data_IF_166744363007
#
_entry.id   IF_166744363007
#
_cell.length_a   1.000
_cell.length_b   1.000
_cell.length_c   1.000
_cell.angle_alpha   90.00
_cell.angle_beta   90.00
_cell.angle_gamma   90.00
#
_symmetry.space_group_name_H-M   'P 1'
#
loop_
_entity.id
_entity.type
_entity.pdbx_description
1 polymer ?
#
# COMPACT_ATOMS: atom_id res chain seq x y z
N UNK A 1 -20.10 20.85 -17.03
CA UNK A 1 -19.25 20.36 -15.95
C UNK A 1 -20.25 20.31 -14.74
N UNK A 2 -19.77 20.12 -13.48
CA UNK A 2 -20.36 19.74 -12.08
C UNK A 2 -21.59 18.56 -11.85
N UNK A 3 -21.08 17.84 -12.63
CA UNK A 3 -21.66 16.32 -12.66
C UNK A 3 -21.10 14.76 -12.57
N UNK A 4 -22.01 14.04 -12.55
CA UNK A 4 -20.83 12.63 -12.39
C UNK A 4 -21.10 11.62 -14.29
N UNK A 5 -19.74 11.28 -14.57
CA UNK A 5 -20.14 10.41 -15.88
C UNK A 5 -19.28 9.01 -15.62
N UNK A 6 -19.93 8.40 -17.03
CA UNK A 6 -19.54 6.74 -16.59
C UNK A 6 -19.32 6.38 -18.39
N UNK A 7 -18.44 5.40 -18.48
CA UNK A 7 -18.80 4.23 -19.67
C UNK A 7 -19.50 3.28 -19.03
N UNK A 8 -20.59 3.36 -20.23
CA UNK A 8 -21.57 2.28 -20.30
C UNK A 8 -21.13 0.88 -20.60
N UNK A 9 -19.74 0.86 -21.61
CA UNK A 9 -18.93 -0.43 -22.40
C UNK A 9 -18.05 -0.88 -22.01
N UNK A 10 -17.54 -0.55 -20.66
CA UNK A 10 -16.07 -0.79 -20.09
C UNK A 10 -16.27 -1.20 -18.28
N UNK A 11 -15.31 -1.10 -17.72
CA UNK A 11 -15.70 -1.09 -16.21
C UNK A 11 -15.87 -0.08 -15.32
N UNK A 12 -16.02 -0.51 -13.93
CA UNK A 12 -16.90 0.84 -13.19
C UNK A 12 -15.60 1.89 -12.74
N UNK A 13 -14.23 1.60 -12.89
CA UNK A 13 -13.20 2.88 -12.90
C UNK A 13 -13.65 3.61 -13.71
N UNK A 14 -14.67 4.06 -14.57
CA UNK A 14 -14.84 4.78 -15.63
C UNK A 14 -15.68 6.05 -14.42
N UNK A 15 -16.29 6.35 -13.56
CA UNK A 15 -16.94 7.17 -12.95
C UNK A 15 -16.27 7.81 -12.17
N UNK A 16 -16.41 8.74 -12.95
CA UNK A 16 -15.97 10.30 -12.65
C UNK A 16 -16.65 11.28 -12.41
N UNK A 17 -16.12 12.25 -11.36
CA UNK A 17 -16.47 14.12 -11.28
C UNK A 17 -16.36 14.83 -12.61
N UNK A 18 -17.06 15.42 -13.01
CA UNK A 18 -16.55 16.60 -14.09
C UNK A 18 -16.89 17.56 -13.53
N UNK A 19 -16.07 18.50 -13.15
CA UNK A 19 -15.96 20.13 -12.73
C UNK A 19 -16.18 20.88 -14.49
N UNK A 20 -15.63 20.35 -15.24
CA UNK A 20 -15.65 21.89 -16.20
C UNK A 20 -15.91 20.99 -17.55
N UNK A 21 -16.89 22.14 -18.40
CA UNK A 21 -17.63 21.60 -19.60
C UNK A 21 -16.80 20.35 -20.25
N UNK A 22 -17.73 19.11 -21.34
CA UNK A 22 -17.13 18.11 -21.68
C UNK A 22 -17.37 17.87 -22.95
N UNK A 23 -17.13 17.29 -24.07
CA UNK A 23 -17.94 16.78 -24.93
C UNK A 23 -18.25 15.58 -24.92
N UNK A 24 -19.55 14.84 -25.01
CA UNK A 24 -19.92 13.40 -24.35
C UNK A 24 -19.81 12.34 -26.09
N UNK A 25 -19.33 11.33 -25.79
CA UNK A 25 -19.44 10.32 -27.17
C UNK A 25 -20.21 9.48 -26.66
N UNK A 26 -20.88 8.58 -27.77
CA UNK A 26 -22.00 7.77 -27.42
C UNK A 26 -22.14 6.54 -26.22
N UNK A 27 -21.10 6.38 -25.80
CA UNK A 27 -20.93 5.93 -24.57
C UNK A 27 -20.38 6.49 -23.55
N UNK A 28 -20.22 7.90 -23.09
CA UNK A 28 -20.25 8.83 -22.37
C UNK A 28 -21.56 8.92 -21.80
N UNK A 29 -21.68 8.16 -20.48
CA UNK A 29 -23.09 8.81 -20.09
C UNK A 29 -23.02 9.78 -19.01
N UNK A 30 -23.98 10.99 -19.11
CA UNK A 30 -23.66 11.69 -17.83
C UNK A 30 -25.43 11.37 -17.19
N UNK A 31 -24.55 11.32 -15.74
CA UNK A 31 -25.65 11.95 -14.49
C UNK A 31 -26.15 13.31 -14.21
N UNK A 32 -27.49 13.07 -14.34
CA UNK A 32 -28.09 14.47 -13.93
C UNK A 32 -28.44 14.66 -12.88
N UNK A 33 -27.97 15.45 -11.61
CA UNK A 33 -28.82 15.32 -10.38
C UNK A 33 -30.18 15.45 -10.46
N UNK A 34 -31.31 14.57 -9.62
CA UNK A 34 -32.67 15.11 -9.42
C UNK A 34 -33.00 15.92 -8.39
N UNK A 35 -31.36 16.04 -7.58
CA UNK A 35 -31.72 16.80 -6.06
C UNK A 35 -31.56 18.42 -5.96
N UNK A 36 -31.41 18.54 -4.93
CA UNK A 36 -31.61 20.18 -4.90
C UNK A 36 -30.49 20.88 -4.47
N UNK A 37 -29.24 19.92 -3.86
CA UNK A 37 -27.87 20.33 -3.14
C UNK A 37 -26.78 20.13 -3.62
N UNK A 38 -26.93 20.62 -5.46
CA UNK A 38 -25.81 19.93 -6.44
C UNK A 38 -24.48 20.99 -6.33
N UNK A 39 -23.21 20.38 -5.43
CA UNK A 39 -22.43 21.15 -5.39
C UNK A 39 -20.90 20.46 -5.20
N UNK A 40 -19.70 20.35 -6.34
CA UNK A 40 -18.66 19.69 -6.53
C UNK A 40 -18.08 18.84 -5.14
N UNK A 41 -18.33 19.35 -4.07
CA UNK A 41 -18.43 18.18 -2.96
C UNK A 41 -19.54 17.11 -2.41
N UNK A 42 -20.68 17.17 -2.73
CA UNK A 42 -21.76 16.46 -2.72
C UNK A 42 -21.40 15.85 -3.75
N UNK A 43 -21.52 15.78 -5.07
CA UNK A 43 -21.07 15.32 -6.09
C UNK A 43 -20.34 14.39 -6.34
N UNK A 44 -19.00 14.95 -5.58
CA UNK A 44 -17.78 13.98 -5.23
C UNK A 44 -17.70 13.00 -4.21
N UNK A 45 -18.53 13.31 -3.03
CA UNK A 45 -18.64 12.27 -2.23
C UNK A 45 -19.54 11.18 -2.48
N UNK A 46 -20.93 11.48 -3.13
CA UNK A 46 -22.00 11.06 -3.92
C UNK A 46 -21.26 9.65 -4.91
N UNK A 47 -19.98 10.37 -6.26
CA UNK A 47 -19.46 9.77 -6.96
C UNK A 47 -18.55 8.32 -6.47
N UNK A 48 -17.81 9.15 -5.56
CA UNK A 48 -16.97 7.49 -4.29
C UNK A 48 -17.77 6.87 -4.26
N UNK A 49 -19.49 7.03 -3.18
CA UNK A 49 -19.63 5.76 -2.74
C UNK A 49 -20.34 5.37 -3.66
N UNK A 50 -21.13 5.60 -5.13
CA UNK A 50 -21.67 5.11 -6.28
C UNK A 50 -20.19 4.08 -6.84
N UNK A 51 -19.01 4.78 -6.99
CA UNK A 51 -17.73 3.74 -7.41
C UNK A 51 -17.32 2.64 -6.42
N UNK A 52 -17.55 3.12 -5.39
CA UNK A 52 -17.39 1.94 -4.32
C UNK A 52 -18.30 0.52 -4.63
N UNK A 53 -19.78 1.02 -4.74
CA UNK A 53 -21.08 0.01 -4.62
C UNK A 53 -20.93 -0.51 -5.89
N UNK A 54 -20.61 0.22 -6.95
CA UNK A 54 -19.91 -0.51 -8.41
C UNK A 54 -18.65 -1.66 -8.43
N UNK A 55 -17.73 -1.02 -8.08
CA UNK A 55 -16.54 -2.20 -7.81
C UNK A 55 -16.45 -3.17 -7.14
N UNK A 56 -17.55 -3.04 -5.59
CA UNK A 56 -17.68 -4.36 -5.38
C UNK A 56 -18.96 -5.28 -6.08
N UNK A 57 -19.23 -5.37 -6.75
CA UNK A 57 -20.06 -6.18 -8.12
C UNK A 57 -19.29 -6.45 -9.07
N UNK A 58 -18.11 -6.38 -8.83
CA UNK A 58 -16.74 -6.94 -9.57
C UNK A 58 -16.91 -6.31 -10.87
N UNK A 59 -17.35 -5.47 -11.81
CA UNK A 59 -17.45 -5.08 -13.31
C UNK A 59 -16.16 -5.42 -13.49
N UNK A 60 -15.64 -5.92 -14.99
CA UNK A 60 -14.70 -6.07 -15.64
C UNK A 60 -14.93 -5.73 -16.81
N UNK A 61 -13.91 -5.96 -17.68
CA UNK A 61 -14.10 -5.79 -19.57
C UNK A 61 -14.97 -7.14 -20.04
N UNK A 62 -15.27 -7.98 -19.01
CA UNK A 62 -16.27 -9.24 -19.67
C UNK A 62 -17.21 -9.14 -18.95
N UNK A 63 -17.04 -8.64 -17.64
CA UNK A 63 -18.57 -8.21 -17.00
C UNK A 63 -18.50 -7.00 -16.86
N UNK A 64 -19.35 -6.00 -18.26
CA UNK A 64 -19.44 -4.61 -18.56
C UNK A 64 -20.31 -4.13 -17.05
N UNK A 65 -19.74 -2.72 -17.12
CA UNK A 65 -20.65 -1.68 -16.27
C UNK A 65 -21.59 -1.00 -17.17
N UNK A 66 -22.83 -1.43 -17.19
CA UNK A 66 -24.26 -0.93 -18.15
C UNK A 66 -25.15 0.11 -17.16
N UNK A 67 -25.74 0.98 -18.37
CA UNK A 67 -26.72 2.02 -18.06
C UNK A 67 -27.80 1.23 -16.91
N UNK A 68 -28.40 0.09 -17.28
CA UNK A 68 -29.56 -0.95 -16.38
C UNK A 68 -28.89 -1.38 -15.05
N UNK A 69 -27.59 -1.42 -15.19
CA UNK A 69 -26.81 -1.51 -13.61
C UNK A 69 -26.81 -0.17 -13.09
N UNK A 70 -26.34 0.77 -13.34
CA UNK A 70 -26.26 1.96 -12.76
C UNK A 70 -27.28 2.31 -12.86
N UNK A 71 -28.72 2.16 -13.09
CA UNK A 71 -29.84 2.72 -12.41
C UNK A 71 -30.73 1.60 -11.62
N UNK A 72 -30.17 0.31 -11.15
CA UNK A 72 -30.56 -0.17 -10.50
C UNK A 72 -30.00 0.01 -8.90
N UNK A 73 -28.83 0.45 -9.03
CA UNK A 73 -27.81 0.14 -8.20
C UNK A 73 -28.30 1.09 -7.28
N UNK A 74 -28.83 0.66 -5.57
CA UNK A 74 -28.57 1.45 -4.88
C UNK A 74 -27.11 1.57 -3.89
N UNK A 75 -27.02 3.23 -3.42
CA UNK A 75 -26.37 3.48 -2.58
C UNK A 75 -26.54 4.03 -1.20
N UNK A 76 -25.54 3.87 -0.06
CA UNK A 76 -25.92 4.43 1.07
C UNK A 76 -25.53 5.98 0.94
N UNK A 77 -26.30 6.80 2.04
CA UNK A 77 -26.26 8.02 1.90
C UNK A 77 -26.28 8.11 3.22
N UNK A 78 -25.47 9.14 3.72
CA UNK A 78 -25.52 9.85 4.92
C UNK A 78 -27.29 10.42 5.24
N UNK A 79 -27.71 10.15 6.81
CA UNK A 79 -29.18 10.92 7.04
C UNK A 79 -29.11 11.84 8.38
N UNK A 80 -29.59 12.80 7.93
CA UNK A 80 -29.28 13.38 9.56
C UNK A 80 -30.83 12.65 10.64
N UNK A 81 -31.08 13.64 11.68
CA UNK A 81 -31.79 12.93 12.52
C UNK A 81 -33.61 13.28 12.10
N UNK A 82 -33.99 13.81 11.12
CA UNK A 82 -35.02 14.01 10.54
C UNK A 82 -34.82 13.00 9.21
N UNK A 83 -34.17 11.91 9.67
CA UNK A 83 -34.19 11.13 8.39
C UNK A 83 -33.91 11.70 6.89
N UNK A 84 -33.65 12.45 6.61
CA UNK A 84 -33.17 13.30 5.54
C UNK A 84 -31.75 13.45 5.13
N UNK A 85 -31.66 13.23 3.68
CA UNK A 85 -30.47 13.35 3.21
C UNK A 85 -29.51 14.41 3.90
N UNK A 86 -28.16 14.10 4.72
CA UNK A 86 -27.16 15.10 5.47
C UNK A 86 -26.33 15.66 4.45
N UNK A 87 -27.17 16.36 3.57
CA UNK A 87 -25.81 17.14 2.63
C UNK A 87 -24.85 17.89 3.31
N UNK A 88 -24.91 18.59 4.88
CA UNK A 88 -24.33 19.38 5.46
C UNK A 88 -22.87 18.16 5.73
N UNK A 89 -23.46 17.20 6.27
CA UNK A 89 -22.78 16.62 6.46
C UNK A 89 -21.38 16.15 5.31
N UNK A 90 -21.87 15.82 4.15
CA UNK A 90 -21.00 15.79 2.70
C UNK A 90 -20.37 16.82 2.93
N UNK A 91 -20.76 17.70 2.83
CA UNK A 91 -20.65 19.29 2.28
C UNK A 91 -19.00 19.14 3.53
N UNK A 92 -19.20 19.32 5.10
CA UNK A 92 -18.02 19.19 5.77
C UNK A 92 -17.37 18.02 5.75
N UNK A 93 -17.34 17.07 5.54
CA UNK A 93 -16.57 15.89 5.28
C UNK A 93 -15.91 16.05 4.51
N UNK A 94 -16.05 16.44 3.42
CA UNK A 94 -15.22 16.89 1.59
C UNK A 94 -14.36 18.11 2.18
N UNK A 95 -14.27 19.11 2.57
CA UNK A 95 -13.71 20.16 3.24
C UNK A 95 -12.85 19.75 3.75
N UNK A 96 -13.20 19.28 4.59
CA UNK A 96 -12.17 18.62 6.40
C UNK A 96 -11.15 17.84 5.31
N UNK A 97 -11.39 16.68 4.34
CA UNK A 97 -10.06 15.73 3.67
C UNK A 97 -9.61 17.32 2.54
N UNK A 98 -9.95 18.12 2.31
CA UNK A 98 -9.36 18.72 1.06
C UNK A 98 -8.03 19.92 2.19
N UNK A 99 -8.74 20.07 3.21
CA UNK A 99 -8.11 20.87 4.26
C UNK A 99 -6.65 20.02 4.63
N UNK A 100 -6.76 18.63 4.95
CA UNK A 100 -6.28 17.44 5.28
C UNK A 100 -4.93 17.07 3.79
N UNK A 101 -5.38 17.32 2.73
CA UNK A 101 -4.49 17.08 1.55
C UNK A 101 -3.50 18.23 1.64
N UNK A 102 -4.20 19.46 2.19
CA UNK A 102 -3.80 20.81 1.47
C UNK A 102 -2.50 21.19 2.73
N UNK A 103 -3.06 20.53 3.83
CA UNK A 103 -1.68 20.64 4.92
C UNK A 103 -0.27 19.71 4.17
N UNK A 104 -0.82 18.39 4.03
CA UNK A 104 0.50 17.55 3.45
C UNK A 104 1.33 18.24 2.53
N UNK A 105 0.07 18.63 1.45
CA UNK A 105 0.72 19.39 0.49
C UNK A 105 1.61 20.60 0.91
N UNK A 106 1.45 21.05 1.89
CA UNK A 106 2.25 22.42 2.41
C UNK A 106 3.57 21.96 2.88
N UNK A 107 3.43 20.92 3.88
CA UNK A 107 4.15 20.19 3.89
C UNK A 107 5.49 19.80 3.23
N UNK A 108 4.85 19.09 1.87
CA UNK A 108 5.95 18.92 1.12
C UNK A 108 6.81 19.68 0.17
N UNK A 109 6.27 21.05 0.01
CA UNK A 109 6.37 21.84 -0.28
C UNK A 109 7.45 22.70 0.28
N UNK A 110 7.49 22.18 1.68
CA UNK A 110 8.20 22.84 2.70
C UNK A 110 9.91 22.40 2.59
N UNK A 111 9.29 21.47 1.97
CA UNK A 111 10.87 19.94 2.28
C UNK A 111 11.59 20.81 1.29
N UNK A 112 13.16 21.23 1.60
CA UNK A 112 14.30 21.94 0.91
C UNK A 112 14.82 20.55 0.05
N UNK A 113 14.40 20.39 -1.41
CA UNK A 113 14.40 19.30 -2.58
C UNK A 113 16.03 19.43 -3.07
N UNK A 114 17.12 19.98 -1.97
CA UNK A 114 18.58 19.85 -2.99
C UNK A 114 18.91 18.72 -2.51
N UNK A 115 18.85 17.68 -2.92
CA UNK A 115 19.28 16.48 -3.24
C UNK A 115 20.82 16.53 -3.36
N UNK A 116 21.29 16.20 -2.26
CA UNK A 116 23.09 16.06 -2.26
C UNK A 116 23.00 14.55 -2.88
N UNK A 117 24.09 14.17 -3.56
CA UNK A 117 24.21 13.08 -4.30
C UNK A 117 24.93 12.47 -3.14
N UNK A 118 24.43 11.20 -3.30
CA UNK A 118 25.54 10.00 -1.78
C UNK A 118 26.36 10.04 -2.34
N UNK A 119 27.53 9.90 -1.67
CA UNK A 119 29.11 9.68 -1.31
C UNK A 119 28.96 8.25 -1.15
N UNK A 120 29.55 7.46 -2.36
CA UNK A 120 29.35 5.94 -2.13
C UNK A 120 30.59 5.14 -1.88
N UNK A 121 32.19 6.48 -2.69
CA UNK A 121 33.45 5.77 -2.27
C UNK A 121 34.52 5.19 -1.34
N UNK A 122 33.86 5.50 0.18
CA UNK A 122 33.72 4.70 1.17
C UNK A 122 33.13 3.72 1.24
N UNK A 123 32.13 2.86 0.34
CA UNK A 123 31.43 1.95 0.63
C UNK A 123 31.54 0.91 0.89
N UNK A 124 31.42 -0.35 1.58
CA UNK A 124 31.61 -1.61 1.74
C UNK A 124 30.66 -2.76 1.74
N UNK A 125 30.85 -4.14 0.71
CA UNK A 125 30.23 -4.86 1.13
C UNK A 125 29.73 -5.84 2.67
N UNK A 126 28.55 -5.75 2.98
CA UNK A 126 28.05 -6.61 3.88
C UNK A 126 27.13 -7.45 3.57
N UNK A 127 27.41 -9.03 4.48
CA UNK A 127 26.31 -10.43 4.57
C UNK A 127 24.96 -9.88 5.03
N UNK A 128 23.83 -9.83 4.88
CA UNK A 128 22.78 -9.61 5.67
C UNK A 128 22.64 -10.33 6.91
N UNK A 129 23.44 -11.40 7.08
CA UNK A 129 23.93 -12.31 8.31
C UNK A 129 25.02 -11.69 9.17
N UNK A 130 25.78 -10.65 8.81
CA UNK A 130 26.85 -10.15 9.67
C UNK A 130 26.27 -9.66 11.02
N UNK A 131 27.41 -9.62 11.85
CA UNK A 131 26.95 -9.34 13.23
C UNK A 131 26.42 -7.95 13.63
N UNK A 132 26.45 -6.94 12.95
CA UNK A 132 25.85 -5.36 12.53
C UNK A 132 24.73 -5.28 12.22
N UNK A 133 24.25 -6.73 11.50
CA UNK A 133 22.87 -6.36 10.40
C UNK A 133 21.68 -7.14 11.52
N UNK A 134 21.37 -8.79 10.70
CA UNK A 134 19.67 -9.00 11.30
C UNK A 134 20.64 -10.69 12.04
N UNK A 135 19.67 -11.03 12.63
CA UNK A 135 19.44 -12.30 12.85
C UNK A 135 18.24 -12.61 11.55
N UNK A 136 18.20 -13.88 11.19
CA UNK A 136 17.31 -14.42 10.21
C UNK A 136 16.53 -15.43 10.34
N UNK A 137 14.97 -15.30 10.64
CA UNK A 137 13.66 -16.02 11.16
C UNK A 137 13.50 -17.08 9.98
N UNK A 138 13.05 -17.87 9.85
CA UNK A 138 11.92 -18.10 8.87
C UNK A 138 10.46 -17.93 8.73
N UNK A 139 10.14 -17.24 9.65
CA UNK A 139 8.59 -17.06 9.38
C UNK A 139 8.12 -17.97 9.83
N UNK A 140 6.45 -17.59 9.69
CA UNK A 140 5.35 -18.89 10.34
C UNK A 140 5.14 -19.79 9.33
N UNK A 141 5.64 -19.28 7.90
CA UNK A 141 5.43 -20.21 6.62
C UNK A 141 3.70 -20.66 6.71
N UNK A 142 2.51 -19.44 7.11
CA UNK A 142 1.22 -19.82 7.26
C UNK A 142 0.75 -19.97 5.70
N UNK A 143 -0.22 -20.66 5.70
CA UNK A 143 -1.02 -20.21 4.43
C UNK A 143 -2.40 -19.28 5.04
N UNK A 144 -2.70 -18.46 4.20
CA UNK A 144 -3.93 -17.63 4.60
C UNK A 144 -5.22 -18.31 4.69
N UNK A 145 -5.70 -19.48 3.83
CA UNK A 145 -6.96 -20.06 3.34
C UNK A 145 -7.06 -20.42 4.84
N UNK A 146 -6.39 -20.77 5.98
CA UNK A 146 -6.09 -21.61 7.22
C UNK A 146 -6.42 -20.33 8.28
N UNK A 147 -6.95 -19.00 8.16
CA UNK A 147 -6.87 -17.93 9.16
C UNK A 147 -8.23 -17.50 9.39
N UNK A 148 -8.60 -16.86 10.11
CA UNK A 148 -10.14 -16.23 10.58
C UNK A 148 -9.64 -15.12 10.73
N UNK A 149 -10.78 -14.15 10.41
CA UNK A 149 -10.85 -11.99 10.24
C UNK A 149 -12.13 -12.02 11.40
N UNK A 150 -12.11 -12.32 12.11
CA UNK A 150 -13.58 -12.08 12.87
C UNK A 150 -13.28 -10.85 13.35
N UNK A 151 -11.87 -10.72 14.50
CA UNK A 151 -11.31 -9.90 15.50
C UNK A 151 -9.91 -9.38 14.68
N UNK A 152 -9.96 -8.90 13.57
CA UNK A 152 -8.50 -8.68 12.58
C UNK A 152 -7.58 -7.77 13.40
N UNK A 153 -6.87 -8.24 14.13
CA UNK A 153 -5.98 -7.32 14.79
C UNK A 153 -4.27 -7.41 14.09
N UNK A 154 -3.91 -8.56 14.01
CA UNK A 154 -2.96 -9.15 13.72
C UNK A 154 -2.18 -8.81 11.96
N UNK A 155 -1.17 -8.42 11.29
CA UNK A 155 -1.02 -7.88 9.91
C UNK A 155 -0.40 -9.74 9.39
N UNK A 156 -0.87 -9.78 8.51
CA UNK A 156 -0.93 -11.24 7.38
C UNK A 156 0.31 -10.54 6.03
N UNK A 157 1.48 -10.73 6.46
CA UNK A 157 2.52 -10.23 5.33
C UNK A 157 2.76 -11.38 4.57
N UNK A 158 2.61 -11.40 3.37
CA UNK A 158 3.07 -11.68 2.11
C UNK A 158 4.26 -11.39 1.28
N UNK A 159 4.33 -12.39 -0.06
CA UNK A 159 5.40 -11.68 -1.02
C UNK A 159 4.92 -10.60 -2.10
N UNK A 160 4.23 -9.70 -1.55
CA UNK A 160 3.21 -8.85 -2.17
C UNK A 160 4.79 -7.69 -2.30
N UNK A 161 4.56 -6.94 -3.31
CA UNK A 161 5.65 -5.95 -3.40
C UNK A 161 4.96 -4.73 -3.25
N UNK A 162 3.25 -4.72 -3.04
CA UNK A 162 2.42 -3.42 -2.56
C UNK A 162 1.97 -3.80 -1.24
N UNK A 163 1.36 -2.49 -0.54
CA UNK A 163 1.45 -2.02 0.72
C UNK A 163 1.84 -2.60 2.19
N UNK A 164 3.40 -2.74 1.69
CA UNK A 164 4.34 -3.47 2.69
C UNK A 164 4.46 -4.64 2.93
N UNK A 165 4.18 -5.49 2.17
CA UNK A 165 3.51 -6.89 1.73
C UNK A 165 2.32 -7.64 2.59
N UNK A 166 1.51 -6.35 2.96
CA UNK A 166 0.82 -6.83 3.92
C UNK A 166 -0.56 -7.34 2.88
N UNK A 167 -0.95 -8.61 2.56
CA UNK A 167 -1.74 -9.15 2.30
C UNK A 167 -3.41 -9.03 2.91
N UNK A 168 -3.70 -8.81 4.30
CA UNK A 168 -4.58 -9.18 4.54
C UNK A 168 -4.66 -8.76 6.27
N UNK A 169 -4.74 -8.08 6.94
CA UNK A 169 -5.50 -8.91 8.98
C UNK A 169 -6.18 -9.91 9.54
N UNK A 170 -5.09 -10.60 10.11
CA UNK A 170 -5.99 -11.93 10.79
C UNK A 170 -6.44 -11.67 12.14
N UNK A 171 -6.56 -12.20 12.76
CA UNK A 171 -7.21 -13.05 14.03
C UNK A 171 -6.03 -13.32 15.11
N UNK A 172 -5.09 -12.92 15.63
CA UNK A 172 -4.57 -13.68 17.05
C UNK A 172 -4.71 -14.81 17.26
N UNK A 173 -3.78 -16.22 16.75
CA UNK A 173 -3.63 -17.49 16.80
C UNK A 173 -3.03 -17.41 18.08
N UNK A 174 -3.98 -18.37 18.79
CA UNK A 174 -3.55 -18.97 20.32
C UNK A 174 -2.75 -19.77 20.42
N UNK A 175 -1.93 -19.19 21.37
CA UNK A 175 -0.48 -20.50 21.72
C UNK A 175 0.95 -19.61 20.64
N UNK A 176 0.50 -18.62 19.68
CA UNK A 176 1.51 -18.52 18.88
C UNK A 176 1.73 -16.47 18.99
N UNK A 177 2.61 -16.59 19.18
CA UNK A 177 3.20 -14.93 19.27
C UNK A 177 3.36 -14.75 17.96
N UNK A 178 2.96 -13.36 17.37
CA UNK A 178 3.46 -12.57 16.21
C UNK A 178 4.68 -12.07 16.58
N UNK A 179 4.98 -11.67 15.17
CA UNK A 179 5.94 -10.83 14.96
C UNK A 179 5.79 -9.32 15.30
N UNK A 180 7.34 -8.76 15.86
CA UNK A 180 6.97 -7.12 16.41
C UNK A 180 6.74 -6.20 15.54
N UNK A 181 6.01 -5.34 15.88
CA UNK A 181 6.35 -4.12 14.85
C UNK A 181 7.90 -3.42 15.05
N UNK A 182 7.94 -3.04 14.02
CA UNK A 182 9.90 -2.67 13.97
C UNK A 182 10.48 -3.86 13.52
N UNK A 183 10.59 -4.87 13.19
CA UNK A 183 10.97 -6.11 12.36
C UNK A 183 10.95 -5.66 10.72
N UNK A 184 11.44 -6.31 10.38
CA UNK A 184 11.40 -6.46 8.57
C UNK A 184 10.95 -7.87 8.27
N UNK A 185 10.25 -7.80 7.02
CA UNK A 185 10.31 -9.07 5.98
C UNK A 185 10.56 -9.05 5.03
N UNK A 186 11.08 -9.83 4.64
CA UNK A 186 11.45 -9.83 2.85
C UNK A 186 11.41 -11.20 2.62
N UNK A 187 10.64 -11.02 1.24
CA UNK A 187 10.21 -11.79 0.14
C UNK A 187 11.44 -12.39 -0.99
N UNK A 188 11.34 -13.85 -0.18
CA UNK A 188 12.57 -14.86 -0.87
C UNK A 188 12.03 -15.50 -2.61
N UNK A 189 10.91 -15.42 -2.84
CA UNK A 189 10.79 -15.74 -4.36
C UNK A 189 9.25 -15.10 -5.24
N UNK A 190 9.71 -16.22 -6.17
CA UNK A 190 7.98 -15.29 -7.01
C UNK A 190 8.69 -13.61 -7.67
N UNK A 191 7.45 -13.62 -8.44
CA UNK A 191 8.13 -12.22 -9.46
C UNK A 191 8.35 -11.27 -8.73
N UNK A 192 8.05 -11.04 -7.40
CA UNK A 192 8.37 -9.48 -6.54
C UNK A 192 9.73 -10.14 -5.34
N UNK A 193 10.52 -11.01 -5.94
CA UNK A 193 11.77 -11.47 -5.24
C UNK A 193 12.59 -10.12 -4.50
N UNK A 194 12.79 -9.98 -3.24
CA UNK A 194 13.67 -9.09 -3.15
C UNK A 194 12.86 -7.97 -2.21
N UNK A 195 11.92 -8.43 -2.42
CA UNK A 195 10.66 -7.14 -1.63
C UNK A 195 10.86 -6.75 -0.30
N UNK A 196 11.68 -6.26 0.39
CA UNK A 196 12.24 -5.48 1.81
C UNK A 196 10.98 -4.91 2.25
N UNK A 197 10.20 -4.79 3.69
CA UNK A 197 10.04 -3.52 4.37
C UNK A 197 9.95 -4.12 5.46
N UNK A 198 9.89 -2.38 6.40
CA UNK A 198 9.60 -2.64 8.16
C UNK A 198 7.98 -2.52 8.19
N UNK A 199 7.73 -3.61 9.27
CA UNK A 199 6.15 -3.97 9.37
C UNK A 199 5.40 -2.46 10.89
N UNK A 200 5.01 -2.13 10.35
CA UNK A 200 4.13 -0.96 10.96
C UNK A 200 3.30 -1.46 12.48
N UNK A 201 2.99 -2.88 12.05
CA UNK A 201 2.09 -3.44 13.33
C UNK A 201 2.60 -4.97 13.81
N UNK A 202 2.66 -5.71 14.32
CA UNK A 202 2.66 -6.93 14.59
C UNK A 202 2.02 -7.89 13.73
N UNK A 203 2.84 -8.85 13.15
CA UNK A 203 2.66 -9.58 11.98
C UNK A 203 2.72 -10.64 12.06
N UNK A 204 2.11 -11.94 11.29
CA UNK A 204 2.32 -13.66 10.93
C UNK A 204 3.19 -13.18 9.64
N UNK A 205 4.13 -14.32 9.04
CA UNK A 205 4.52 -14.26 7.68
C UNK A 205 3.70 -15.64 6.82
N UNK A 206 3.31 -15.24 5.38
CA UNK A 206 3.12 -16.00 4.74
C UNK A 206 4.20 -17.53 4.51
N UNK A 207 4.04 -18.33 3.62
CA UNK A 207 5.48 -19.11 3.12
C UNK A 207 6.58 -18.46 1.96
N UNK A 208 7.79 -18.63 2.23
CA UNK A 208 8.51 -17.99 1.48
C UNK A 208 8.67 -16.60 1.68
N UNK A 209 8.28 -15.83 3.18
CA UNK A 209 8.73 -14.46 3.48
C UNK A 209 9.82 -14.93 4.56
N UNK A 210 10.84 -14.30 5.00
CA UNK A 210 11.44 -14.14 5.96
C UNK A 210 11.20 -13.20 7.10
N UNK A 211 11.89 -13.17 8.16
CA UNK A 211 11.82 -12.21 9.08
C UNK A 211 13.55 -11.70 9.79
N UNK A 212 13.72 -10.81 9.43
CA UNK A 212 14.96 -10.01 9.76
C UNK A 212 14.91 -9.15 11.11
N UNK A 213 15.43 -9.75 12.09
CA UNK A 213 15.17 -9.03 13.28
C UNK A 213 16.76 -8.26 13.51
N UNK A 214 16.37 -7.11 13.69
CA UNK A 214 18.08 -6.29 13.88
C UNK A 214 18.56 -6.44 15.00
N UNK A 215 20.05 -7.06 14.97
CA UNK A 215 20.65 -6.95 15.75
C UNK A 215 21.40 -5.84 16.87
N UNK A 216 21.12 -4.72 16.44
CA UNK A 216 21.59 -3.36 17.11
C UNK A 216 19.89 -2.45 16.99
N UNK A 217 20.03 -1.58 18.11
CA UNK A 217 19.37 -1.02 17.84
C UNK A 217 19.03 0.18 16.69
N UNK A 218 18.30 -0.05 16.12
CA UNK A 218 18.75 0.89 14.25
C UNK A 218 17.09 1.92 14.06
N UNK A 219 17.43 3.15 13.59
CA UNK A 219 16.06 3.95 13.59
C UNK A 219 15.02 2.87 12.50
N UNK A 220 14.10 3.68 12.43
CA UNK A 220 13.10 3.73 11.61
C UNK A 220 13.53 3.53 9.91
N UNK A 221 14.69 5.17 9.65
CA UNK A 221 15.02 5.62 9.20
C UNK A 221 16.06 4.71 8.59
N UNK A 222 16.94 4.37 8.91
CA UNK A 222 17.81 3.58 8.77
C UNK A 222 17.55 1.77 8.64
N UNK A 223 16.29 1.28 8.51
CA UNK A 223 16.14 -0.03 8.44
C UNK A 223 15.16 0.17 7.24
N UNK A 224 14.62 1.71 6.82
CA UNK A 224 13.80 1.79 5.54
C UNK A 224 15.40 1.52 4.41
N UNK A 225 15.99 2.35 5.11
CA UNK A 225 17.56 2.35 3.84
C UNK A 225 18.10 1.16 3.79
N UNK A 226 18.10 0.43 4.54
CA UNK A 226 18.75 -0.93 4.29
C UNK A 226 17.91 -2.05 3.50
N UNK A 227 16.46 -1.93 3.77
CA UNK A 227 15.44 -2.58 3.00
C UNK A 227 15.36 -2.19 1.71
N UNK A 228 15.48 -0.96 1.13
CA UNK A 228 15.77 -0.38 0.27
C UNK A 228 16.98 -0.89 -1.07
N UNK A 229 17.86 -0.82 0.00
CA UNK A 229 19.39 -1.75 -0.80
C UNK A 229 19.39 -2.75 -0.79
N UNK A 230 18.89 -3.50 0.33
CA UNK A 230 18.36 -5.06 0.18
C UNK A 230 17.31 -5.17 -1.10
N UNK A 231 16.45 -4.73 -1.36
CA UNK A 231 15.76 -4.87 -2.94
C UNK A 231 16.45 -4.65 -3.97
N UNK A 232 16.63 -3.43 -4.21
CA UNK A 232 18.10 -2.98 -5.28
C UNK A 232 18.73 -4.74 -5.52
N UNK A 233 19.60 -5.09 -4.44
CA UNK A 233 20.54 -5.84 -4.88
C UNK A 233 19.94 -7.11 -5.50
N UNK A 234 18.64 -7.56 -4.75
CA UNK A 234 18.23 -8.43 -4.58
C UNK A 234 17.31 -8.68 -5.82
N UNK A 235 17.03 -7.96 -6.49
CA UNK A 235 16.28 -7.97 -7.86
C UNK A 235 17.55 -7.95 -8.98
N UNK A 236 18.67 -7.44 -8.64
CA UNK A 236 20.12 -7.47 -9.50
C UNK A 236 20.95 -8.50 -9.97
N UNK A 237 20.86 -9.36 -8.88
CA UNK A 237 21.66 -10.34 -9.06
C UNK A 237 20.23 -11.65 -9.02
N UNK A 238 19.27 -12.01 -8.56
CA UNK A 238 18.76 -13.00 -8.53
C UNK A 238 17.47 -12.85 -9.53
N UNK A 239 16.59 -14.06 -9.67
CA UNK A 239 15.51 -14.40 -10.98
C UNK A 239 14.71 -14.89 -10.29
N UNK A 240 13.20 -14.74 -10.05
CA UNK A 240 12.57 -15.41 -9.69
C UNK A 240 12.31 -17.19 -10.65
N UNK A 241 12.23 -18.26 -9.93
CA UNK A 241 12.02 -18.83 -10.15
C UNK A 241 13.30 -19.88 -10.95
N UNK A 242 14.44 -19.68 -11.47
CA UNK A 242 15.85 -19.24 -11.48
C UNK A 242 16.47 -20.09 -10.63
N UNK A 243 16.76 -18.41 -10.36
CA UNK A 243 18.20 -18.54 -8.81
C UNK A 243 17.55 -17.27 -7.98
N UNK A 244 16.77 -18.07 -7.28
CA UNK A 244 16.01 -17.68 -6.24
C UNK A 244 16.77 -17.32 -4.39
N UNK A 245 16.29 -15.94 -3.85
CA UNK A 245 17.04 -15.67 -3.19
C UNK A 245 17.54 -16.53 -1.56
N UNK A 246 16.43 -17.26 -1.39
CA UNK A 246 16.30 -18.50 -0.65
C UNK A 246 17.81 -19.28 -0.49
N UNK A 247 18.35 -19.66 -1.58
CA UNK A 247 19.15 -20.50 -1.83
C UNK A 247 20.78 -19.31 -1.36
N UNK A 248 20.12 -18.24 -1.11
CA UNK A 248 21.83 -17.04 -1.18
C UNK A 248 21.43 -16.15 0.11
N UNK A 249 19.98 -16.03 0.95
CA UNK A 249 20.43 -15.28 2.05
C UNK A 249 21.03 -15.45 3.12
N UNK A 250 21.13 -17.00 3.51
CA UNK A 250 21.95 -16.99 4.75
C UNK A 250 23.90 -17.91 4.25
N UNK A 251 23.77 -17.21 2.89
CA UNK A 251 25.40 -17.94 2.32
C UNK A 251 26.44 -16.71 1.32
N UNK A 252 25.58 -16.30 0.67
CA UNK A 252 26.61 -15.39 -0.17
C UNK A 252 25.85 -13.73 -0.22
N UNK A 253 24.39 -13.85 0.27
CA UNK A 253 23.76 -12.29 0.04
C UNK A 253 24.29 -11.14 0.82
N UNK A 254 25.57 -10.34 -0.07
CA UNK A 254 25.56 -8.84 0.56
C UNK A 254 25.55 -7.89 -0.33
N UNK A 255 25.16 -7.01 -0.02
CA UNK A 255 24.59 -5.38 -0.60
C UNK A 255 25.74 -4.10 0.19
N UNK A 256 25.83 -3.00 -0.46
CA UNK A 256 26.72 -2.23 0.08
C UNK A 256 26.61 -1.22 1.22
N UNK A 257 26.83 -0.86 2.14
CA UNK A 257 26.49 0.20 3.09
C UNK A 257 27.91 0.95 3.34
N UNK A 258 27.41 1.89 3.48
CA UNK A 258 28.14 2.99 4.41
C UNK A 258 29.22 2.51 5.08
N UNK A 259 30.52 2.65 5.37
CA UNK A 259 31.45 2.73 6.46
C UNK A 259 32.32 4.16 7.20
N UNK A 260 32.44 3.85 8.97
CA UNK A 260 33.00 4.97 9.13
C UNK A 260 34.40 4.72 8.53
N UNK A 261 34.94 6.04 8.01
CA UNK A 261 36.42 6.00 7.60
C UNK A 261 37.57 5.60 8.47
N UNK A 262 38.15 4.31 7.46
CA UNK A 262 39.61 3.94 7.94
C UNK A 262 38.73 2.48 8.96
N UNK A 263 37.41 2.26 8.84
CA UNK A 263 36.87 0.88 10.24
C UNK A 263 36.39 0.19 9.35
N UNK A 264 35.72 -1.15 9.11
CA UNK A 264 34.78 -2.24 8.81
C UNK A 264 33.22 -1.94 9.59
N UNK A 265 33.20 -1.09 10.11
CA UNK A 265 31.84 -0.39 10.70
C UNK A 265 31.35 -0.03 9.98
N UNK A 266 30.00 -0.50 10.09
CA UNK A 266 29.10 -0.14 9.23
C UNK A 266 28.50 1.70 9.96
N UNK A 267 28.50 2.69 8.81
CA UNK A 267 28.36 4.24 9.50
C UNK A 267 26.70 3.99 9.72
N UNK A 268 26.20 4.41 11.01
CA UNK A 268 24.90 4.67 11.02
C UNK A 268 24.52 6.08 11.04
N UNK A 269 24.97 7.16 11.20
CA UNK A 269 25.02 8.54 10.71
C UNK A 269 24.96 9.21 9.51
#
# INVERSE_FOLDING_TARGET
GNIITFSDTTNANTIFYRDTAFVGYSHVQGMYPKFNRVTPNTLMFIQTIFYKAAIAKGYDYDFKFKRDYALDMEIPLPVNINQEIDYDFMEEYMEKIKLNVNDRFSQIKSINTTSKLVDTTSWKKFHIYDDQLFEIDMGNSFDKIKMTDKDPTINFVGRSHINNGVTAQVDKINGIQPYKAGELTLALGGEYLGSCFVQQKDFYTSQNVVVLRPKLNITFNQKQFIATMIFKEGRRKYKAFIDELNRHIKTDFSFYLPVVKNTNKIDWE
#
